data_IF_588123531547
#
_entry.id   IF_588123531547
#
_cell.length_a   1.000
_cell.length_b   1.000
_cell.length_c   1.000
_cell.angle_alpha   90.00
_cell.angle_beta   90.00
_cell.angle_gamma   90.00
#
_symmetry.space_group_name_H-M   'P 1'
#
loop_
_entity.id
_entity.type
_entity.pdbx_description
1 polymer ?
#
# COMPACT_ATOMS: atom_id res chain seq x y z
N UNK A 1 21.53 -2.81 18.11
CA UNK A 1 20.14 -2.70 17.33
C UNK A 1 19.68 -3.75 17.73
N UNK A 2 18.41 -3.14 18.50
CA UNK A 2 17.30 -4.57 18.46
C UNK A 2 16.55 -5.02 17.66
N UNK A 3 16.42 -6.24 17.46
CA UNK A 3 15.98 -6.56 15.92
C UNK A 3 13.92 -6.21 16.28
N UNK A 4 13.80 -5.51 15.39
CA UNK A 4 11.49 -5.44 15.06
C UNK A 4 11.47 -6.92 15.68
N UNK A 5 10.10 -6.77 16.36
CA UNK A 5 9.12 -7.48 16.79
C UNK A 5 8.54 -8.28 15.34
N UNK A 6 8.79 -7.09 14.51
CA UNK A 6 7.62 -6.79 12.88
C UNK A 6 9.04 -6.84 11.60
N UNK A 7 9.69 -8.17 11.44
CA UNK A 7 10.66 -8.06 10.46
C UNK A 7 9.98 -7.38 9.20
N UNK A 8 8.90 -7.88 8.71
CA UNK A 8 8.29 -6.92 7.51
C UNK A 8 8.25 -5.51 7.47
N UNK A 9 7.92 -5.13 8.80
CA UNK A 9 7.49 -3.48 9.25
C UNK A 9 9.16 -2.66 8.94
N UNK A 10 9.11 -1.76 8.49
CA UNK A 10 9.66 -0.70 8.72
C UNK A 10 10.34 -0.14 9.69
N UNK A 11 8.84 0.42 10.35
CA UNK A 11 8.90 1.15 10.93
C UNK A 11 8.43 0.79 12.58
N UNK A 12 8.53 -0.78 12.53
CA UNK A 12 7.70 -1.30 13.30
C UNK A 12 6.39 -1.38 13.80
N UNK A 13 5.85 -0.36 13.48
CA UNK A 13 4.24 0.09 13.25
C UNK A 13 3.45 -0.71 12.47
N UNK A 14 1.92 -1.28 12.45
CA UNK A 14 1.38 -1.86 11.49
C UNK A 14 0.68 -1.49 10.54
N UNK A 15 0.74 0.33 11.42
CA UNK A 15 0.43 1.64 9.88
C UNK A 15 0.68 2.80 10.91
N UNK A 16 1.01 3.50 10.13
CA UNK A 16 1.34 5.11 10.15
C UNK A 16 0.09 6.20 9.48
N UNK A 17 -0.17 7.29 10.40
CA UNK A 17 -0.58 8.21 9.52
C UNK A 17 0.23 9.47 9.15
N UNK A 18 -0.14 9.64 7.61
CA UNK A 18 0.62 10.71 6.88
C UNK A 18 -0.48 11.66 6.89
N UNK A 19 0.17 13.11 7.14
CA UNK A 19 -0.47 14.30 6.90
C UNK A 19 -0.38 14.94 5.61
N UNK A 20 -1.13 14.58 4.43
CA UNK A 20 -1.05 15.35 3.29
C UNK A 20 -1.08 16.61 2.92
N UNK A 21 -0.51 17.89 3.08
CA UNK A 21 -1.43 18.59 2.14
C UNK A 21 -2.40 18.70 1.28
N UNK A 22 -3.52 19.25 1.45
CA UNK A 22 -4.98 19.11 0.48
C UNK A 22 -5.18 17.81 0.56
N UNK A 23 -5.27 16.58 0.73
CA UNK A 23 -5.20 15.31 1.18
C UNK A 23 -5.55 14.76 2.53
N UNK A 24 -5.45 15.51 3.48
CA UNK A 24 -5.35 15.42 4.85
C UNK A 24 -4.85 14.62 5.52
N UNK A 25 -5.38 13.71 6.22
CA UNK A 25 -4.67 12.33 6.86
C UNK A 25 -4.76 10.76 6.25
N UNK A 26 -3.69 10.33 5.64
CA UNK A 26 -3.95 8.88 4.94
C UNK A 26 -3.12 7.99 5.97
N UNK A 27 -3.69 6.68 6.34
CA UNK A 27 -3.34 5.64 6.99
C UNK A 27 -2.30 5.00 5.79
N UNK A 28 -1.50 4.58 6.51
CA UNK A 28 -0.26 3.57 5.28
C UNK A 28 0.69 2.97 6.33
N UNK A 29 0.85 1.45 5.53
CA UNK A 29 1.88 0.38 6.04
C UNK A 29 3.45 0.62 5.53
N UNK A 30 4.24 0.87 6.17
CA UNK A 30 5.77 0.81 5.40
C UNK A 30 6.17 -0.88 5.26
N UNK A 31 6.54 -1.55 4.32
CA UNK A 31 6.99 -2.97 4.22
C UNK A 31 8.80 -2.64 3.86
N UNK A 32 8.99 -3.41 4.25
CA UNK A 32 10.53 -3.69 4.36
C UNK A 32 10.98 -4.72 3.10
N UNK A 33 11.51 -4.02 1.79
CA UNK A 33 11.27 -4.92 0.35
C UNK A 33 12.66 -3.90 -0.08
N UNK A 34 12.56 -4.21 -1.32
CA UNK A 34 13.71 -3.48 -2.67
C UNK A 34 13.16 -3.59 -3.71
N UNK A 35 12.61 -2.31 -4.27
CA UNK A 35 12.54 -1.28 -3.22
C UNK A 35 11.61 -1.42 -1.98
N UNK A 36 11.34 -0.16 -1.24
CA UNK A 36 10.13 -0.42 -0.27
C UNK A 36 9.16 -0.12 -0.60
N UNK A 37 8.20 -0.66 -0.01
CA UNK A 37 6.71 -0.45 -0.36
C UNK A 37 6.16 0.19 0.80
N UNK A 38 4.99 1.49 0.26
CA UNK A 38 4.69 2.06 1.02
C UNK A 38 2.97 1.63 0.71
N UNK A 39 2.16 0.87 1.60
CA UNK A 39 0.49 0.23 1.63
C UNK A 39 -0.31 1.48 1.74
N UNK A 40 -0.88 1.56 1.27
CA UNK A 40 -2.48 2.03 1.23
C UNK A 40 -3.59 1.88 0.37
N UNK A 41 -4.90 2.48 1.62
CA UNK A 41 -6.22 1.69 0.91
C UNK A 41 -6.37 2.45 -0.17
N UNK A 42 -7.18 2.38 -1.72
CA UNK A 42 -7.99 2.98 -2.46
C UNK A 42 -8.97 3.77 -1.93
N UNK A 43 -9.46 3.34 -0.80
CA UNK A 43 -10.63 4.07 -0.11
C UNK A 43 -10.29 5.02 0.54
N UNK A 44 -9.03 5.60 0.71
CA UNK A 44 -8.43 6.58 2.04
C UNK A 44 -8.46 8.09 1.24
N UNK A 45 -8.77 8.30 -0.38
CA UNK A 45 -8.54 8.84 -0.93
C UNK A 45 -10.21 9.43 -0.92
N UNK A 46 -10.83 8.59 -0.84
CA UNK A 46 -12.54 8.84 -0.82
C UNK A 46 -13.34 9.52 0.27
N UNK A 47 -12.29 8.80 1.40
CA UNK A 47 -12.43 9.70 2.85
C UNK A 47 -12.13 11.23 2.72
N UNK A 48 -11.65 11.92 1.84
CA UNK A 48 -10.79 12.97 1.60
C UNK A 48 -11.64 13.91 0.57
N UNK A 49 -12.97 13.83 0.31
CA UNK A 49 -13.70 14.11 -0.41
C UNK A 49 -13.60 14.16 -2.05
N UNK A 50 -12.21 13.49 -2.59
CA UNK A 50 -11.86 13.10 -3.92
C UNK A 50 -12.69 11.45 -3.98
N UNK A 51 -13.65 11.46 -5.14
CA UNK A 51 -14.44 10.52 -5.83
C UNK A 51 -13.70 9.44 -5.98
N UNK A 52 -13.82 8.25 -5.51
CA UNK A 52 -13.11 7.01 -5.69
C UNK A 52 -13.17 6.71 -7.47
N UNK A 53 -13.56 6.86 -7.81
CA UNK A 53 -14.07 6.65 -9.54
C UNK A 53 -12.72 7.74 -10.66
N UNK A 54 -11.71 8.17 -10.80
CA UNK A 54 -11.00 8.78 -11.04
C UNK A 54 -9.91 9.64 -10.10
N UNK A 55 -9.40 8.88 -9.00
CA UNK A 55 -7.82 9.74 -8.52
C UNK A 55 -6.95 10.23 -9.31
N UNK A 56 -6.72 10.69 -10.03
CA UNK A 56 -5.78 11.23 -11.31
C UNK A 56 -4.19 10.90 -10.37
N UNK A 57 -3.24 9.98 -11.34
CA UNK A 57 -2.12 10.15 -11.18
C UNK A 57 -1.17 10.50 -10.29
N UNK A 58 -1.08 11.96 -10.60
CA UNK A 58 -0.47 13.16 -9.53
C UNK A 58 -0.63 13.39 -7.92
N UNK A 59 -2.08 12.64 -7.69
CA UNK A 59 -2.68 12.56 -6.45
C UNK A 59 -1.84 11.28 -5.68
N UNK A 60 -1.94 10.19 -6.76
CA UNK A 60 -1.49 8.78 -6.12
C UNK A 60 0.39 9.27 -5.84
N UNK A 61 1.05 10.13 -6.72
CA UNK A 61 2.83 10.33 -7.21
C UNK A 61 2.68 11.04 -5.59
N UNK A 62 1.58 11.83 -5.25
CA UNK A 62 1.91 12.81 -4.23
C UNK A 62 1.94 12.13 -2.55
N UNK A 63 0.76 11.04 -2.99
CA UNK A 63 1.28 10.17 -1.40
C UNK A 63 2.13 9.13 -1.29
N UNK A 64 2.82 8.77 -2.78
CA UNK A 64 4.04 8.11 -2.98
C UNK A 64 5.06 9.14 -2.40
N UNK A 65 5.16 10.33 -3.00
CA UNK A 65 6.07 11.25 -2.31
C UNK A 65 6.61 11.60 -1.08
N UNK A 66 5.35 11.80 -0.55
CA UNK A 66 4.89 12.12 0.96
C UNK A 66 5.35 10.79 1.85
N UNK A 67 5.15 9.95 1.78
CA UNK A 67 5.67 8.39 2.05
C UNK A 67 6.94 8.33 2.21
N UNK A 68 7.03 8.85 0.59
CA UNK A 68 9.17 8.19 0.48
C UNK A 68 9.57 9.62 1.64
N UNK A 69 9.19 10.60 1.94
CA UNK A 69 9.58 11.55 3.36
C UNK A 69 9.41 11.58 4.04
N UNK A 70 8.44 10.56 4.45
CA UNK A 70 8.55 9.83 5.67
C UNK A 70 9.23 8.88 6.30
N UNK A 71 9.51 8.10 5.24
CA UNK A 71 10.66 6.74 4.94
C UNK A 71 11.96 7.22 4.99
N UNK A 72 12.16 8.23 4.78
CA UNK A 72 13.65 8.63 5.18
C UNK A 72 14.19 8.90 5.75
N UNK A 73 13.70 9.18 7.45
CA UNK A 73 14.21 8.59 9.00
C UNK A 73 14.74 7.60 9.29
N UNK A 74 13.64 6.41 8.69
CA UNK A 74 14.13 5.16 8.99
C UNK A 74 14.68 4.45 8.05
N UNK A 75 14.64 4.63 6.79
CA UNK A 75 15.94 4.14 5.68
C UNK A 75 17.00 4.88 4.80
N UNK A 76 16.78 6.22 5.58
CA UNK A 76 17.78 7.65 4.93
C UNK A 76 17.28 7.41 3.36
N UNK A 77 18.30 8.13 2.27
CA UNK A 77 18.23 7.97 0.75
C UNK A 77 17.24 7.04 0.44
N UNK A 78 17.73 5.90 0.53
CA UNK A 78 16.59 4.77 -0.09
C UNK A 78 15.47 4.88 -0.42
N UNK A 79 14.79 5.49 0.80
CA UNK A 79 13.42 6.08 0.68
C UNK A 79 13.08 7.07 -0.60
N UNK A 80 13.76 7.22 -1.39
CA UNK A 80 13.55 8.29 -3.00
C UNK A 80 13.06 6.90 -4.03
N UNK A 81 13.10 5.52 -3.18
CA UNK A 81 13.19 4.62 -4.38
C UNK A 81 11.91 3.86 -4.16
N UNK A 82 11.15 4.26 -2.72
CA UNK A 82 10.21 3.87 -2.67
C UNK A 82 9.05 3.30 -3.64
N UNK A 83 8.21 2.79 -3.58
CA UNK A 83 7.25 2.29 -4.65
C UNK A 83 5.68 2.15 -3.49
N UNK A 84 4.69 3.07 -4.29
CA UNK A 84 3.42 2.63 -3.45
C UNK A 84 2.51 2.17 -4.42
N UNK A 85 2.13 1.20 -3.45
CA UNK A 85 0.95 -0.11 -3.36
C UNK A 85 -0.34 0.34 -2.78
N UNK A 86 -1.20 0.38 -3.90
CA UNK A 86 -2.76 0.79 -3.62
C UNK A 86 -3.63 -0.62 -3.23
N UNK A 87 -4.19 -0.48 -2.27
CA UNK A 87 -5.25 -1.79 -1.98
C UNK A 87 -6.66 -1.69 -2.51
N UNK A 88 -7.10 -2.27 -3.23
CA UNK A 88 -8.49 -2.64 -3.34
C UNK A 88 -9.61 -3.40 -3.14
N UNK A 89 -10.86 -3.44 -2.77
CA UNK A 89 -11.87 -4.50 -2.67
C UNK A 89 -12.14 -4.67 -4.35
N UNK A 90 -12.26 -5.77 -4.69
CA UNK A 90 -12.57 -6.15 -5.72
C UNK A 90 -14.26 -6.38 -6.14
N UNK A 91 -14.90 -4.89 -6.61
CA UNK A 91 -16.40 -5.20 -6.60
C UNK A 91 -16.89 -6.35 -7.77
N UNK A 92 -17.49 -7.00 -7.76
CA UNK A 92 -17.56 -8.32 -8.20
C UNK A 92 -16.75 -9.77 -8.52
N UNK A 93 -15.29 -9.19 -7.80
CA UNK A 93 -14.61 -10.87 -7.09
C UNK A 93 -15.53 -11.83 -6.74
N UNK A 94 -14.82 -12.77 -6.67
CA UNK A 94 -14.77 -14.04 -5.51
C UNK A 94 -14.66 -13.49 -4.19
N UNK A 95 -15.33 -14.26 -3.06
CA UNK A 95 -15.46 -13.25 -1.69
C UNK A 95 -14.11 -13.26 -0.77
N UNK A 96 -12.94 -13.80 -1.95
CA UNK A 96 -11.58 -13.55 -1.51
C UNK A 96 -10.23 -13.30 -2.22
N UNK A 97 -10.70 -12.35 -3.16
CA UNK A 97 -10.06 -11.01 -4.00
C UNK A 97 -9.85 -9.74 -3.63
N UNK A 98 -8.23 -9.73 -3.64
CA UNK A 98 -7.27 -8.60 -3.07
C UNK A 98 -7.07 -7.74 -4.15
N UNK A 99 -7.48 -6.42 -4.99
CA UNK A 99 -6.51 -6.30 -6.06
C UNK A 99 -5.49 -5.39 -5.23
N UNK A 100 -4.27 -4.99 -5.90
CA UNK A 100 -3.48 -4.02 -5.97
C UNK A 100 -2.79 -3.66 -7.23
N UNK A 101 -2.37 -2.21 -7.47
CA UNK A 101 -1.79 -1.52 -8.28
C UNK A 101 -0.56 -1.30 -7.14
N UNK A 102 0.91 -1.02 -8.30
CA UNK A 102 1.93 -0.49 -8.19
C UNK A 102 2.36 0.56 -8.70
N UNK A 103 2.81 1.84 -8.31
CA UNK A 103 3.05 3.18 -8.53
C UNK A 103 4.25 3.19 -8.39
N UNK A 104 5.16 3.87 -9.21
CA UNK A 104 6.72 4.23 -8.94
C UNK A 104 7.29 5.34 -10.01
N UNK A 105 8.08 6.01 -9.89
CA UNK A 105 8.85 7.43 -10.45
C UNK A 105 8.41 6.70 -11.58
N UNK A 106 8.21 5.87 -12.55
CA UNK A 106 7.86 5.51 -14.17
C UNK A 106 6.34 5.84 -14.34
N UNK A 107 5.58 5.52 -12.90
CA UNK A 107 4.53 5.72 -13.48
C UNK A 107 3.60 4.21 -12.90
N UNK A 108 2.31 3.62 -13.34
CA UNK A 108 1.48 2.11 -12.62
C UNK A 108 2.45 1.23 -13.69
N UNK A 109 2.70 -0.04 -12.82
CA UNK A 109 3.40 -0.89 -13.40
C UNK A 109 2.73 -1.40 -14.01
N UNK A 110 2.79 -2.55 -15.13
CA UNK A 110 2.20 -3.91 -15.75
C UNK A 110 2.94 -4.95 -15.70
N UNK A 111 4.20 -5.01 -14.55
CA UNK A 111 4.56 -6.31 -14.36
C UNK A 111 5.08 -6.11 -12.64
N UNK A 112 4.66 -7.03 -12.23
CA UNK A 112 5.46 -7.07 -10.81
C UNK A 112 6.14 -8.43 -10.39
N UNK A 113 7.44 -8.67 -9.98
CA UNK A 113 7.80 -9.25 -9.42
C UNK A 113 7.19 -10.42 -8.42
N UNK A 114 7.40 -11.82 -8.87
CA UNK A 114 6.62 -12.78 -7.39
C UNK A 114 7.26 -12.41 -5.92
N UNK A 115 8.32 -11.89 -5.68
CA UNK A 115 8.99 -11.70 -4.46
C UNK A 115 8.31 -10.12 -3.97
N UNK A 116 7.59 -9.51 -4.62
CA UNK A 116 6.68 -8.10 -4.67
C UNK A 116 5.32 -8.53 -3.82
N UNK A 117 4.99 -9.52 -4.74
CA UNK A 117 3.52 -10.04 -4.64
C UNK A 117 3.42 -10.72 -3.34
N UNK A 118 4.68 -11.26 -3.11
CA UNK A 118 5.08 -12.63 -1.62
C UNK A 118 4.87 -11.45 -0.58
N UNK A 119 5.00 -10.65 -0.42
CA UNK A 119 5.84 -9.47 0.69
C UNK A 119 4.49 -8.85 0.56
N UNK A 120 3.83 -8.25 -0.29
CA UNK A 120 2.50 -7.81 -0.40
C UNK A 120 1.58 -9.36 0.91
N UNK A 121 1.54 -10.20 -0.12
CA UNK A 121 0.85 -11.29 0.76
C UNK A 121 0.99 -11.11 1.71
N UNK A 122 2.60 -11.57 2.79
CA UNK A 122 2.55 -11.09 4.01
C UNK A 122 2.40 -9.99 5.13
N UNK A 123 1.99 -8.94 4.36
CA UNK A 123 1.36 -7.42 4.98
C UNK A 123 -0.51 -7.63 5.08
N UNK A 124 -0.98 -8.53 3.92
CA UNK A 124 -1.99 -8.71 4.01
C UNK A 124 -2.23 -9.98 5.53
N UNK A 125 -1.75 -10.75 5.89
CA UNK A 125 -1.58 -11.72 7.01
C UNK A 125 -0.99 -10.98 8.14
N UNK A 126 -0.36 -9.91 7.93
CA UNK A 126 -0.18 -9.38 9.39
C UNK A 126 -0.96 -8.59 10.07
N UNK A 127 -1.31 -8.77 11.21
CA UNK A 127 -2.38 -7.95 12.01
C UNK A 127 -2.50 -6.50 11.91
N UNK A 128 -3.24 -6.08 12.08
CA UNK A 128 -3.54 -4.66 12.15
C UNK A 128 -2.98 -3.35 10.87
N UNK A 129 -2.46 -4.11 10.00
CA UNK A 129 -2.09 -3.46 8.57
C UNK A 129 -3.05 -3.00 7.58
N UNK A 130 -3.09 -2.22 6.95
CA UNK A 130 -3.95 -1.45 6.15
C UNK A 130 -4.43 -2.30 4.88
N UNK A 131 -3.49 -3.52 4.98
CA UNK A 131 -4.05 -4.34 3.75
C UNK A 131 -4.65 -5.29 4.44
N UNK A 132 -4.20 -5.85 5.82
CA UNK A 132 -5.33 -6.97 6.25
C UNK A 132 -7.05 -6.01 7.04
N UNK A 133 -6.73 -4.60 7.11
CA UNK A 133 -8.46 -4.35 7.17
C UNK A 133 -8.83 -4.40 5.88
N UNK A 134 -8.39 -4.72 4.49
CA UNK A 134 -9.25 -4.90 3.75
C UNK A 134 -9.14 -6.30 3.49
N UNK A 135 -9.06 -7.25 4.02
CA UNK A 135 -9.17 -8.75 3.68
C UNK A 135 -10.65 -9.17 3.62
N UNK A 136 -11.44 -9.71 3.21
CA UNK A 136 -12.69 -9.96 3.22
C UNK A 136 -12.43 -10.78 4.78
N UNK A 137 -13.92 -10.83 5.71
CA UNK A 137 -13.66 -11.37 6.97
C UNK A 137 -14.29 -12.54 7.13
N UNK A 138 -14.18 -13.42 5.48
CA UNK A 138 -14.53 -14.76 5.64
C UNK A 138 -13.35 -15.88 6.43
N UNK A 139 -13.28 -15.74 7.65
CA UNK A 139 -12.80 -16.54 8.52
C UNK A 139 -12.24 -18.04 8.10
N UNK A 140 -11.00 -18.12 7.82
CA UNK A 140 -10.63 -19.35 6.87
C UNK A 140 -10.10 -19.63 5.59
N UNK A 141 -10.82 -18.74 4.86
CA UNK A 141 -11.06 -18.56 3.51
C UNK A 141 -9.53 -18.14 2.83
N UNK A 142 -9.26 -18.88 2.03
CA UNK A 142 -7.70 -18.67 1.51
C UNK A 142 -8.18 -17.45 0.37
N UNK A 143 -7.08 -16.44 0.62
CA UNK A 143 -7.57 -14.89 -0.52
C UNK A 143 -6.16 -15.45 -1.92
N UNK A 144 -6.76 -14.72 -2.93
CA UNK A 144 -6.07 -14.17 -4.03
C UNK A 144 -6.10 -12.78 -3.66
N UNK A 145 -4.40 -12.48 -4.76
CA UNK A 145 -4.14 -11.26 -4.62
C UNK A 145 -3.84 -11.41 -6.21
N UNK A 146 -4.55 -9.86 -6.87
CA UNK A 146 -4.50 -9.38 -8.74
C UNK A 146 -4.31 -8.29 -8.60
N UNK A 147 -3.10 -8.23 -9.46
CA UNK A 147 -2.51 -7.23 -9.54
C UNK A 147 -3.31 -6.28 -10.57
N UNK A 148 -3.37 -5.35 -10.69
CA UNK A 148 -4.26 -3.95 -11.84
C UNK A 148 -3.73 -3.09 -12.06
N UNK A 149 -3.32 -2.67 -13.44
CA UNK A 149 -2.39 -2.10 -14.00
C UNK A 149 -2.67 -0.54 -12.71
N UNK A 150 -4.17 -0.19 -12.95
CA UNK A 150 -4.58 1.14 -12.30
C UNK A 150 -5.74 0.95 -11.43
N UNK A 151 -5.74 1.22 -10.18
CA UNK A 151 -6.67 1.28 -8.77
C UNK A 151 -7.92 2.52 -10.05
N UNK A 152 -8.92 1.61 -9.93
CA UNK A 152 -10.12 2.60 -11.18
C UNK A 152 -9.36 3.19 -12.30
N UNK A 153 -10.43 2.81 -13.75
CA UNK A 153 -10.25 3.60 -14.64
C UNK A 153 -11.39 3.08 -15.55
#
# INVERSE_FOLDING_TARGET
MTPSAHPLLITGHPFEWLTIPGLGRIACTFIRHQPPLILVSAEVLSQSGLLEEAVSLPVWETVRVFGAAALSRYIGENARHSQLVVIDRLSGGLPCELGFAILDRQGWQRHVAASTEQVIRQAVLQPDTIACDHLPTVINAAFSLVHRYQPHG
#
